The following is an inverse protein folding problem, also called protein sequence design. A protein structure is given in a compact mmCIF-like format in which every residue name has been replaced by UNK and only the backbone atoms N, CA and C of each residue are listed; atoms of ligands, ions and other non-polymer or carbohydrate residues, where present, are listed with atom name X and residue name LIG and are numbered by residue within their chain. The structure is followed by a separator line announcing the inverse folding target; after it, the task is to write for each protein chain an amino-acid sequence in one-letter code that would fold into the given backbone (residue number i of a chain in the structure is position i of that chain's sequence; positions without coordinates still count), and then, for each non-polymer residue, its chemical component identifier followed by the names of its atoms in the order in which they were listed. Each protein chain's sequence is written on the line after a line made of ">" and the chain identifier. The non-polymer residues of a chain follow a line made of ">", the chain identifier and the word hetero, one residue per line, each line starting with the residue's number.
data_IF_844228966872
#
_entry.id   IF_844228966872
#
_cell.length_a   1.000
_cell.length_b   1.000
_cell.length_c   1.000
_cell.angle_alpha   90.00
_cell.angle_beta   90.00
_cell.angle_gamma   90.00
#
_symmetry.space_group_name_H-M   'P 1'
#
loop_
_entity.id
_entity.type
_entity.pdbx_description
1 polymer ?
#
# COMPACT_ATOMS: atom_id res chain seq x y z
N UNK A 1 -20.94 -6.75 12.24
CA UNK A 1 -20.09 -6.81 11.54
C UNK A 1 -19.41 -5.47 11.55
N UNK A 2 -20.02 -4.25 11.42
CA UNK A 2 -19.23 -2.93 11.69
C UNK A 2 -18.65 -2.36 12.74
N UNK A 3 -19.36 -3.44 13.71
CA UNK A 3 -18.21 -2.56 14.99
C UNK A 3 -16.34 -3.26 15.52
N UNK A 4 -15.97 -4.08 14.46
CA UNK A 4 -14.91 -4.86 14.29
C UNK A 4 -14.22 -3.82 13.80
N UNK A 5 -14.64 -3.26 12.62
CA UNK A 5 -13.62 -1.90 11.99
C UNK A 5 -13.52 -0.62 12.71
N UNK A 6 -14.43 -0.60 14.05
CA UNK A 6 -14.33 0.25 15.05
C UNK A 6 -12.64 -0.12 15.56
N UNK A 7 -11.55 0.86 15.51
CA UNK A 7 -10.66 0.67 16.33
C UNK A 7 -10.08 0.92 17.54
N UNK A 8 -9.53 0.06 18.62
CA UNK A 8 -9.72 0.00 20.14
C UNK A 8 -8.24 1.01 20.51
N UNK A 9 -7.21 0.32 20.06
CA UNK A 9 -6.12 0.75 20.19
C UNK A 9 -5.34 0.27 18.49
N UNK A 10 -3.79 1.01 18.79
CA UNK A 10 -2.81 0.41 17.74
C UNK A 10 -2.76 -0.95 17.16
N UNK A 11 -2.21 -2.15 18.02
CA UNK A 11 -2.82 -3.30 17.90
C UNK A 11 -4.11 -3.95 17.23
N UNK A 12 -5.62 -3.56 17.73
CA UNK A 12 -6.51 -3.90 17.08
C UNK A 12 -6.29 -3.53 15.69
N UNK A 13 -6.16 -2.03 15.35
CA UNK A 13 -5.61 -1.83 13.96
C UNK A 13 -5.01 -2.68 13.28
N UNK A 14 -3.81 -3.05 13.40
CA UNK A 14 -3.16 -3.95 12.72
C UNK A 14 -3.81 -5.25 13.03
N UNK A 15 -4.03 -6.19 13.55
CA UNK A 15 -4.91 -7.19 13.16
C UNK A 15 -6.14 -7.09 12.14
N UNK A 16 -6.82 -5.70 12.16
CA UNK A 16 -7.67 -5.78 11.10
C UNK A 16 -7.20 -5.04 9.97
N UNK A 17 -5.66 -4.72 9.82
CA UNK A 17 -5.09 -4.48 8.64
C UNK A 17 -4.71 -5.67 7.84
N UNK A 18 -4.07 -6.34 8.83
CA UNK A 18 -3.56 -8.16 8.25
C UNK A 18 -4.55 -8.66 7.94
N UNK A 19 -5.73 -8.70 8.42
CA UNK A 19 -7.16 -9.13 8.12
C UNK A 19 -7.71 -8.76 6.63
N UNK A 20 -7.11 -7.83 6.32
CA UNK A 20 -7.89 -6.78 5.03
C UNK A 20 -6.89 -7.17 3.84
N UNK A 21 -5.35 -6.85 4.22
CA UNK A 21 -4.50 -7.31 3.59
C UNK A 21 -3.51 -8.66 3.06
N UNK A 22 -4.37 -9.65 3.53
CA UNK A 22 -4.68 -10.65 3.23
C UNK A 22 -5.75 -11.28 2.20
N UNK A 23 -6.57 -10.30 1.75
CA UNK A 23 -7.26 -10.69 0.72
C UNK A 23 -6.79 -10.53 -0.57
N UNK A 24 -5.88 -9.77 -0.28
CA UNK A 24 -4.66 -9.33 -1.53
C UNK A 24 -3.95 -9.97 -2.27
N UNK A 25 -4.16 -10.88 -3.18
CA UNK A 25 -3.25 -12.08 -3.68
C UNK A 25 -2.92 -11.84 -4.88
N UNK A 26 -3.76 -11.23 -5.96
CA UNK A 26 -3.56 -11.12 -6.79
C UNK A 26 -3.37 -9.49 -7.70
N UNK A 27 -2.57 -9.27 -9.63
CA UNK A 27 -2.66 -8.38 -9.58
C UNK A 27 -3.66 -7.85 -9.75
N UNK A 28 -5.07 -8.52 -10.17
CA UNK A 28 -5.81 -7.62 -10.36
C UNK A 28 -6.96 -7.40 -8.84
N UNK A 29 -6.48 -7.43 -7.54
CA UNK A 29 -7.23 -7.31 -6.21
C UNK A 29 -6.35 -5.79 -5.90
N UNK A 30 -5.35 -5.47 -6.24
CA UNK A 30 -4.51 -4.45 -6.12
C UNK A 30 -5.05 -3.53 -7.07
N UNK A 31 -5.51 -3.90 -8.23
CA UNK A 31 -6.02 -3.06 -9.59
C UNK A 31 -7.40 -2.80 -8.97
N UNK A 32 -8.06 -3.27 -8.20
CA UNK A 32 -9.14 -3.07 -8.22
C UNK A 32 -9.38 -1.65 -6.74
N UNK A 33 -8.62 -2.46 -5.50
CA UNK A 33 -8.36 -1.25 -4.71
C UNK A 33 -8.16 -0.14 -4.86
N UNK A 34 -6.77 0.19 -5.57
CA UNK A 34 -6.10 1.16 -6.55
C UNK A 34 -7.94 2.24 -7.22
N UNK A 35 -8.08 1.54 -7.81
CA UNK A 35 -9.22 1.80 -8.78
C UNK A 35 -10.34 2.29 -7.71
N UNK A 36 -10.81 1.55 -7.08
CA UNK A 36 -12.10 2.20 -5.71
C UNK A 36 -11.60 3.28 -5.40
N UNK A 37 -10.34 3.56 -4.72
CA UNK A 37 -10.03 3.76 -4.27
C UNK A 37 -9.74 5.60 -4.25
N UNK A 38 -9.51 5.92 -5.63
CA UNK A 38 -9.46 6.62 -6.74
C UNK A 38 -11.32 6.94 -6.96
N UNK A 39 -12.27 6.14 -7.35
CA UNK A 39 -13.26 6.59 -7.25
C UNK A 39 -14.12 7.27 -5.89
N UNK A 40 -13.26 6.91 -5.02
CA UNK A 40 -13.98 7.51 -3.39
C UNK A 40 -13.09 8.75 -3.23
N UNK A 41 -11.29 8.82 -4.28
CA UNK A 41 -11.45 10.45 -4.35
C UNK A 41 -12.05 11.31 -4.62
N UNK A 42 -12.49 11.08 -6.23
CA UNK A 42 -13.28 11.76 -6.70
C UNK A 42 -14.89 12.23 -6.00
N UNK A 43 -15.41 11.32 -5.69
CA UNK A 43 -16.65 11.17 -4.69
C UNK A 43 -16.19 12.48 -3.56
N UNK A 44 -15.34 12.75 -3.09
CA UNK A 44 -14.34 13.62 -2.15
C UNK A 44 -14.16 15.14 -3.27
N UNK A 45 -13.99 15.07 -4.12
CA UNK A 45 -13.50 15.96 -4.75
C UNK A 45 -11.67 16.49 -4.58
N UNK A 46 -11.35 15.20 -4.39
CA UNK A 46 -9.67 15.16 -4.30
C UNK A 46 -9.34 15.13 -5.86
N UNK A 47 -7.97 15.85 -6.11
CA UNK A 47 -7.78 15.58 -7.32
C UNK A 47 -6.27 14.89 -7.22
N UNK A 48 -5.69 14.33 -6.31
CA UNK A 48 -4.01 14.40 -6.06
C UNK A 48 -4.28 13.64 -4.31
N UNK A 49 -3.35 12.08 -4.75
CA UNK A 49 -3.07 11.73 -3.00
C UNK A 49 -1.72 11.41 -3.28
N UNK A 50 -1.40 11.30 -2.05
CA UNK A 50 -0.26 10.90 -1.87
C UNK A 50 0.01 9.57 -0.89
N UNK A 51 -0.05 8.29 -1.27
CA UNK A 51 -0.68 7.51 -0.61
C UNK A 51 0.05 6.54 -0.40
N UNK A 52 0.28 6.32 1.38
CA UNK A 52 1.31 5.56 1.33
C UNK A 52 1.15 4.07 1.68
N UNK A 53 2.06 2.65 0.93
CA UNK A 53 1.77 1.32 0.59
C UNK A 53 3.26 0.66 1.25
N UNK A 54 2.90 0.13 2.04
CA UNK A 54 4.30 -1.18 2.88
C UNK A 54 4.77 -2.41 1.78
N UNK A 55 5.34 -2.05 1.29
CA UNK A 55 6.37 -3.29 0.44
C UNK A 55 6.49 -4.36 0.97
N UNK A 56 7.07 -4.46 1.90
CA UNK A 56 7.82 -5.22 2.60
C UNK A 56 6.97 -6.33 3.22
N UNK A 57 5.65 -5.13 3.94
CA UNK A 57 4.70 -6.25 4.28
C UNK A 57 3.93 -7.50 3.54
N UNK A 58 3.73 -7.00 2.01
CA UNK A 58 2.77 -7.49 0.97
C UNK A 58 4.37 -8.60 0.72
N UNK A 59 4.84 -8.42 0.55
CA UNK A 59 6.09 -9.35 0.19
C UNK A 59 6.63 -10.25 1.13
N UNK A 60 7.02 -10.22 2.64
CA UNK A 60 7.61 -10.74 3.18
C UNK A 60 6.43 -11.26 4.26
N UNK A 61 5.09 -10.99 4.33
CA UNK A 61 4.09 -11.28 5.44
C UNK A 61 3.54 -11.53 4.27
N UNK A 62 2.64 -11.62 3.45
CA UNK A 62 1.43 -11.91 2.50
C UNK A 62 1.94 -12.77 1.05
N UNK A 63 3.31 -12.84 1.10
CA UNK A 63 4.48 -13.98 -0.15
C UNK A 63 3.78 -12.94 -1.37
N UNK A 64 3.24 -12.09 -1.53
CA UNK A 64 3.03 -11.29 -2.66
C UNK A 64 4.18 -10.50 -3.60
N UNK A 65 4.55 -11.11 -5.02
CA UNK A 65 6.09 -10.53 -5.18
C UNK A 65 5.75 -8.78 -5.54
N UNK A 66 6.58 -7.99 -5.93
CA UNK A 66 7.04 -7.07 -6.49
C UNK A 66 5.88 -6.54 -7.85
N UNK A 67 6.51 -7.19 -8.64
CA UNK A 67 5.64 -7.59 -10.23
C UNK A 67 4.66 -7.31 -9.95
N UNK A 68 4.01 -8.18 -8.99
CA UNK A 68 2.41 -8.95 -9.15
C UNK A 68 1.21 -7.39 -8.35
N UNK A 69 1.94 -7.13 -7.46
CA UNK A 69 1.45 -5.88 -6.65
C UNK A 69 1.14 -4.63 -7.20
N UNK A 70 2.51 -4.32 -7.62
CA UNK A 70 2.95 -3.21 -8.20
C UNK A 70 1.94 -2.94 -9.69
N UNK A 71 2.13 -4.07 -10.40
CA UNK A 71 1.21 -3.92 -11.69
C UNK A 71 0.26 -3.61 -11.71
N UNK A 72 -0.61 -4.31 -10.46
CA UNK A 72 -2.00 -4.15 -10.05
C UNK A 72 -2.07 -2.20 -9.24
N UNK A 73 -1.42 -2.11 -9.05
CA UNK A 73 -1.60 -0.70 -8.16
C UNK A 73 -1.18 -0.16 -9.74
N UNK A 74 -0.15 0.08 -10.49
CA UNK A 74 -0.10 0.75 -11.33
C UNK A 74 -0.96 0.54 -12.84
N UNK A 75 -1.89 -0.43 -12.61
CA UNK A 75 -3.27 -0.20 -13.65
C UNK A 75 -4.44 0.12 -13.46
N UNK A 76 -4.64 -0.06 -11.36
CA UNK A 76 -5.59 1.00 -10.85
C UNK A 76 -5.66 2.50 -11.23
N UNK A 77 -4.57 2.80 -10.68
CA UNK A 77 -4.21 4.62 -10.96
C UNK A 77 -4.16 4.99 -12.08
N UNK A 78 -4.09 4.03 -13.21
CA UNK A 78 -4.27 4.66 -14.72
C UNK A 78 -6.28 4.33 -14.94
N UNK A 79 -6.44 3.30 -14.76
CA UNK A 79 -7.67 3.50 -14.69
C UNK A 79 -8.77 4.44 -13.97
N UNK A 80 -8.37 4.68 -12.49
CA UNK A 80 -9.10 5.80 -12.15
C UNK A 80 -8.68 7.28 -12.75
N UNK A 81 -7.59 7.53 -12.63
CA UNK A 81 -7.29 8.57 -14.10
C UNK A 81 -8.06 8.83 -14.89
N UNK A 82 -7.76 7.36 -15.94
CA UNK A 82 -8.87 7.85 -17.04
C UNK A 82 -10.05 8.10 -16.63
N UNK A 83 -10.79 7.18 -15.19
CA UNK A 83 -12.37 7.47 -15.67
C UNK A 83 -12.76 8.70 -14.65
N UNK A 84 -12.05 8.96 -13.77
CA UNK A 84 -12.32 10.36 -12.83
C UNK A 84 -11.21 11.72 -12.63
N UNK A 85 -10.06 11.20 -13.17
CA UNK A 85 -9.08 12.57 -13.71
C UNK A 85 -8.62 12.49 -12.28
N UNK A 86 -8.66 12.17 -11.14
CA UNK A 86 -7.55 12.03 -10.32
C UNK A 86 -6.11 11.14 -10.40
N UNK A 87 -5.18 11.76 -9.72
CA UNK A 87 -3.53 11.50 -9.83
C UNK A 87 -3.82 10.45 -8.49
N UNK A 88 -2.91 9.23 -8.46
CA UNK A 88 -2.58 8.77 -7.32
C UNK A 88 -0.94 8.61 -7.48
N UNK A 89 -0.37 9.10 -6.30
CA UNK A 89 1.34 8.78 -5.97
C UNK A 89 1.73 8.00 -4.86
N UNK A 90 3.09 7.28 -4.80
CA UNK A 90 2.66 6.37 -3.75
C UNK A 90 4.33 6.63 -3.23
N UNK A 91 3.90 6.94 -1.82
CA UNK A 91 4.91 6.71 -0.62
C UNK A 91 5.64 5.14 -0.27
N UNK A 92 6.73 4.96 -0.55
CA UNK A 92 6.86 3.24 -0.39
C UNK A 92 7.54 3.92 1.05
N UNK A 93 6.60 2.81 2.27
CA UNK A 93 7.09 2.87 3.76
C UNK A 93 7.76 1.77 4.25
N UNK A 94 8.69 2.11 4.98
CA UNK A 94 9.62 1.32 5.99
C UNK A 94 9.17 0.83 7.49
N UNK A 95 8.24 -0.27 7.73
CA UNK A 95 7.79 -0.67 8.85
C UNK A 95 8.73 -0.75 10.11
N UNK A 96 8.95 -0.04 10.97
CA UNK A 96 9.96 -0.25 12.08
C UNK A 96 9.51 -1.02 13.20
N UNK A 97 8.37 -1.60 12.92
CA UNK A 97 8.24 -2.76 14.16
C UNK A 97 8.57 -3.81 14.21
N UNK A 98 9.73 -4.23 13.60
CA UNK A 98 9.89 -5.73 13.26
C UNK A 98 11.29 -5.70 14.31
N UNK A 99 10.86 -6.74 15.34
CA UNK A 99 11.92 -7.01 16.30
C UNK A 99 13.37 -7.37 16.32
N UNK A 100 13.26 -8.40 15.21
CA UNK A 100 14.87 -8.32 14.56
C UNK A 100 15.16 -7.66 13.83
N UNK A 101 16.37 -7.20 14.36
CA UNK A 101 17.28 -6.33 13.89
C UNK A 101 17.56 -6.37 12.55
N UNK A 102 17.83 -7.56 12.18
CA UNK A 102 18.85 -8.33 10.44
C UNK A 102 17.66 -8.18 9.63
N UNK A 103 16.08 -8.58 10.26
CA UNK A 103 14.86 -8.74 9.36
C UNK A 103 14.27 -7.50 9.14
N UNK A 104 14.41 -6.71 10.21
CA UNK A 104 14.25 -4.82 9.75
C UNK A 104 14.88 -4.45 9.14
N UNK A 105 16.30 -4.70 8.96
CA UNK A 105 17.10 -4.23 7.74
C UNK A 105 16.64 -4.69 6.76
N UNK A 106 16.70 -6.11 6.24
CA UNK A 106 16.02 -6.41 5.20
C UNK A 106 15.46 -6.04 4.57
N UNK A 107 13.95 -5.62 5.24
CA UNK A 107 12.66 -5.23 5.29
C UNK A 107 12.68 -3.98 4.47
N UNK A 108 13.63 -2.95 5.24
CA UNK A 108 13.66 -1.77 4.88
C UNK A 108 14.83 -1.59 3.70
N UNK A 109 15.61 -2.67 3.25
CA UNK A 109 16.74 -2.80 2.21
C UNK A 109 15.79 -3.19 0.92
N UNK A 110 14.84 -3.81 1.08
CA UNK A 110 13.79 -4.49 0.03
C UNK A 110 12.68 -2.98 -0.28
N UNK A 111 12.22 -2.24 0.51
CA UNK A 111 11.55 -1.15 0.85
C UNK A 111 12.01 -0.25 -0.29
N UNK A 112 13.05 0.49 -0.17
CA UNK A 112 14.44 0.88 -0.57
C UNK A 112 14.58 0.87 -2.11
N UNK A 113 14.82 -0.65 -2.53
CA UNK A 113 14.98 -0.89 -3.88
C UNK A 113 13.54 -1.31 -4.78
N UNK A 114 12.64 -1.61 -4.08
CA UNK A 114 11.58 -1.64 -5.32
C UNK A 114 10.81 0.08 -5.45
N UNK A 115 10.96 1.10 -4.19
CA UNK A 115 11.04 2.35 -4.29
C UNK A 115 11.53 2.67 -5.70
N UNK A 116 12.26 2.69 -5.49
CA UNK A 116 13.75 2.92 -6.43
C UNK A 116 13.03 2.76 -7.87
N UNK A 117 13.12 1.17 -7.87
CA UNK A 117 12.17 0.37 -9.28
C UNK A 117 11.15 1.27 -9.93
N UNK A 118 10.07 1.41 -8.90
CA UNK A 118 9.12 2.05 -8.98
C UNK A 118 8.82 3.80 -9.52
N UNK A 119 9.90 4.29 -9.36
CA UNK A 119 10.17 6.07 -9.28
C UNK A 119 9.15 6.33 -11.13
N UNK A 120 9.66 5.47 -11.95
CA UNK A 120 9.20 5.87 -12.90
C UNK A 120 7.55 6.15 -13.73
N UNK A 121 6.99 5.01 -12.62
CA UNK A 121 5.95 4.53 -12.33
C UNK A 121 5.01 5.13 -11.04
N UNK A 122 5.20 6.13 -10.45
CA UNK A 122 4.72 7.01 -9.91
C UNK A 122 4.85 6.81 -7.91
N UNK A 123 6.35 6.00 -7.74
CA UNK A 123 6.56 6.09 -6.02
C UNK A 123 7.34 7.78 -6.51
N UNK A 124 7.34 8.22 -5.68
CA UNK A 124 7.64 9.83 -5.07
C UNK A 124 8.55 10.13 -3.61
N UNK A 125 7.97 8.75 -3.09
CA UNK A 125 8.89 9.81 -1.88
C UNK A 125 9.02 8.23 -0.91
N UNK A 126 9.86 8.02 0.12
CA UNK A 126 9.80 6.87 1.38
C UNK A 126 9.19 7.56 2.64
N UNK A 127 8.56 6.75 3.06
CA UNK A 127 8.10 6.64 4.39
C UNK A 127 8.47 5.64 5.22
N UNK A 128 8.10 6.66 6.45
CA UNK A 128 8.70 5.79 8.12
C UNK A 128 7.53 5.26 8.60
N UNK A 129 6.77 4.11 8.69
CA UNK A 129 5.17 4.00 9.58
C UNK A 129 5.48 2.40 10.21
N UNK A 130 4.67 2.48 11.77
CA UNK A 130 4.73 1.66 12.83
C UNK A 130 3.42 2.52 13.74
N UNK A 131 4.09 1.80 15.47
CA UNK A 131 3.76 2.21 16.26
C UNK A 131 4.67 3.74 17.00
N UNK A 132 3.84 4.42 17.45
CA UNK A 132 5.22 5.74 17.89
C UNK A 132 5.05 5.72 19.31
#
# INVERSE_FOLDING_TARGET
>A
MQRWFTFRDFSHFIEIYFAISRCLKTAEDYELIAYEFGANMARQNERYAEVTFSPSTHYFSLGVPFDTFFAGLTKGCQRARAAFGVEIRWIFDIVRDIPDAERNRKRAEYTLAVAQEGREDGVVALGLGGGE
#
